data_IF_398354563221
#
_entry.id   IF_398354563221
#
_cell.length_a   1.000
_cell.length_b   1.000
_cell.length_c   1.000
_cell.angle_alpha   90.00
_cell.angle_beta   90.00
_cell.angle_gamma   90.00
#
_symmetry.space_group_name_H-M   'P 1'
#
loop_
_entity.id
_entity.type
_entity.pdbx_description
1 polymer ?
#
# COMPACT_ATOMS: atom_id res chain seq x y z
N UNK A 1 35.98 -9.91 73.26
CA UNK A 1 35.80 -7.93 73.06
C UNK A 1 36.82 -7.36 71.58
N UNK A 2 36.14 -6.76 70.69
CA UNK A 2 35.14 -6.54 70.03
C UNK A 2 34.54 -6.75 68.85
N UNK A 3 33.07 -6.05 68.51
CA UNK A 3 32.77 -6.46 67.29
C UNK A 3 33.22 -6.07 66.21
N UNK A 4 32.46 -5.93 64.84
CA UNK A 4 32.30 -5.35 63.81
C UNK A 4 31.95 -6.65 63.00
N UNK A 5 30.38 -6.46 62.73
CA UNK A 5 29.24 -5.59 61.87
C UNK A 5 29.70 -5.63 60.03
N UNK A 6 28.69 -6.45 59.85
CA UNK A 6 28.12 -5.87 57.77
C UNK A 6 28.98 -5.41 57.25
N UNK A 7 28.85 -6.01 55.75
CA UNK A 7 27.64 -5.50 54.64
C UNK A 7 28.02 -6.41 53.34
N UNK A 8 27.11 -7.42 53.67
CA UNK A 8 26.17 -6.81 52.27
C UNK A 8 26.53 -6.66 51.08
N UNK A 9 26.59 -7.64 50.16
CA UNK A 9 26.56 -7.26 48.55
C UNK A 9 25.79 -8.52 47.80
N UNK A 10 24.78 -8.57 47.36
CA UNK A 10 23.96 -9.07 46.51
C UNK A 10 24.17 -8.44 45.30
N UNK A 11 24.51 -9.29 44.59
CA UNK A 11 24.73 -8.85 43.27
C UNK A 11 23.78 -9.98 42.64
N UNK A 12 22.32 -10.22 42.64
CA UNK A 12 21.72 -10.93 41.47
C UNK A 12 21.82 -10.66 40.14
N UNK A 13 22.78 -11.69 39.17
CA UNK A 13 22.84 -11.34 37.79
C UNK A 13 21.91 -12.45 37.20
N UNK A 14 20.72 -12.36 37.50
CA UNK A 14 19.76 -12.96 36.34
C UNK A 14 19.88 -12.45 35.04
N UNK A 15 20.82 -13.21 34.03
CA UNK A 15 20.45 -13.11 32.72
C UNK A 15 19.32 -13.37 31.76
N UNK A 16 18.67 -12.22 31.34
CA UNK A 16 17.30 -12.38 31.03
C UNK A 16 18.37 -12.87 29.36
N UNK A 17 18.10 -14.10 29.29
CA UNK A 17 18.15 -15.11 27.79
C UNK A 17 16.49 -14.74 27.21
N UNK A 18 16.15 -13.40 26.60
CA UNK A 18 15.40 -13.27 25.42
C UNK A 18 15.76 -14.20 23.79
N UNK A 19 15.58 -15.48 24.04
CA UNK A 19 16.07 -16.25 22.62
C UNK A 19 15.57 -14.91 21.61
N UNK A 20 15.97 -14.11 20.86
CA UNK A 20 16.01 -13.85 19.84
C UNK A 20 15.87 -14.74 18.88
N UNK A 21 13.95 -15.09 18.43
CA UNK A 21 13.85 -15.76 17.68
C UNK A 21 14.25 -15.45 15.96
N UNK A 22 15.32 -16.14 15.36
CA UNK A 22 15.04 -15.79 13.98
C UNK A 22 13.85 -15.07 13.39
N UNK A 23 13.73 -14.07 12.38
CA UNK A 23 12.81 -14.08 11.52
C UNK A 23 12.49 -15.08 10.98
N UNK A 24 11.27 -15.58 10.89
CA UNK A 24 10.57 -16.84 10.23
C UNK A 24 10.50 -16.67 8.92
N UNK A 25 11.33 -18.01 8.33
CA UNK A 25 11.68 -18.13 6.92
C UNK A 25 10.39 -17.61 6.45
N UNK A 26 9.86 -16.93 5.35
CA UNK A 26 9.11 -16.98 4.36
C UNK A 26 8.65 -18.52 3.69
N UNK A 27 7.63 -18.68 4.02
CA UNK A 27 7.25 -20.12 3.45
C UNK A 27 7.17 -20.86 2.28
N UNK A 28 7.78 -21.74 1.62
CA UNK A 28 8.28 -22.16 0.23
C UNK A 28 7.49 -22.11 -0.42
N UNK A 29 5.69 -22.02 -0.36
CA UNK A 29 4.29 -22.01 -0.92
C UNK A 29 4.32 -20.81 -1.07
N UNK A 30 4.82 -19.41 -1.05
CA UNK A 30 4.29 -18.27 -1.69
C UNK A 30 5.07 -18.35 -3.13
N UNK A 31 6.36 -19.28 -3.11
CA UNK A 31 7.04 -19.73 -4.50
C UNK A 31 6.20 -20.28 -5.54
N UNK A 32 5.41 -20.94 -5.28
CA UNK A 32 4.36 -21.66 -6.31
C UNK A 32 3.39 -20.92 -6.97
N UNK A 33 2.84 -19.75 -6.09
CA UNK A 33 1.96 -18.58 -6.88
C UNK A 33 2.49 -17.65 -7.16
N UNK A 34 3.82 -18.03 -7.47
CA UNK A 34 4.18 -16.98 -8.86
C UNK A 34 4.38 -17.18 -9.93
N UNK A 35 4.15 -18.43 -10.52
CA UNK A 35 4.21 -18.54 -12.02
C UNK A 35 3.29 -18.46 -12.91
N UNK A 36 2.09 -17.28 -12.83
CA UNK A 36 1.00 -17.30 -13.52
C UNK A 36 0.36 -15.87 -13.95
N UNK A 37 2.07 -15.10 -14.55
CA UNK A 37 1.22 -14.13 -15.41
C UNK A 37 2.43 -13.65 -16.08
N UNK A 38 1.66 -13.21 -17.51
CA UNK A 38 1.97 -12.88 -18.78
C UNK A 38 3.10 -11.52 -18.42
N UNK A 39 4.20 -11.76 -19.24
CA UNK A 39 5.46 -10.99 -19.27
C UNK A 39 5.13 -9.35 -19.21
N UNK A 40 4.18 -9.09 -19.01
CA UNK A 40 3.72 -7.18 -18.68
C UNK A 40 3.25 -6.97 -17.77
N UNK A 41 3.72 -7.06 -16.30
CA UNK A 41 2.32 -6.32 -15.30
C UNK A 41 3.67 -6.14 -14.16
N UNK A 42 4.55 -6.15 -14.93
CA UNK A 42 5.75 -5.01 -13.87
C UNK A 42 6.21 -3.76 -14.61
N UNK A 43 6.94 -2.83 -13.69
CA UNK A 43 7.67 -1.46 -14.04
C UNK A 43 8.85 -2.50 -14.20
N UNK A 44 9.88 -2.55 -15.29
CA UNK A 44 10.95 -2.97 -15.47
C UNK A 44 11.90 -2.24 -15.04
N UNK A 45 11.89 -0.78 -14.70
CA UNK A 45 13.13 0.44 -14.14
C UNK A 45 11.81 1.46 -13.18
N UNK A 46 12.28 1.44 -12.27
CA UNK A 46 11.92 2.29 -11.24
C UNK A 46 13.01 3.94 -10.72
N UNK A 47 12.52 5.30 -11.79
CA UNK A 47 13.29 6.14 -11.44
C UNK A 47 13.21 6.91 -10.40
N UNK A 48 14.20 7.66 -9.57
CA UNK A 48 13.82 8.94 -8.55
C UNK A 48 14.32 10.25 -9.50
N UNK A 49 13.01 11.40 -9.83
CA UNK A 49 13.33 12.23 -10.11
C UNK A 49 14.66 13.56 -9.56
N UNK A 50 15.71 13.28 -9.30
CA UNK A 50 17.26 14.37 -9.32
C UNK A 50 16.98 16.00 -9.81
N UNK A 51 16.68 15.91 -10.60
CA UNK A 51 17.06 17.25 -11.01
C UNK A 51 16.16 18.34 -11.53
N UNK A 52 15.63 18.71 -10.87
CA UNK A 52 14.09 19.39 -11.08
C UNK A 52 13.54 20.25 -9.74
N UNK A 53 12.30 20.99 -10.35
CA UNK A 53 11.59 21.43 -9.05
C UNK A 53 10.61 20.48 -8.23
N UNK A 54 10.79 19.07 -8.64
CA UNK A 54 9.79 18.05 -8.13
C UNK A 54 11.22 16.90 -7.60
N UNK A 55 11.91 16.93 -7.85
CA UNK A 55 13.50 16.50 -7.05
C UNK A 55 13.33 15.81 -6.15
N UNK A 56 13.87 14.51 -5.64
CA UNK A 56 13.53 13.87 -3.83
C UNK A 56 14.86 13.81 -3.82
N UNK A 57 14.94 14.29 -2.77
CA UNK A 57 16.13 14.62 -1.81
C UNK A 57 15.94 12.98 -1.33
N UNK A 58 17.76 13.13 -0.64
CA UNK A 58 17.83 11.45 0.03
C UNK A 58 17.07 11.59 0.99
N UNK A 59 16.21 11.95 2.18
CA UNK A 59 15.34 11.92 3.19
C UNK A 59 13.89 11.67 2.82
N UNK A 60 13.47 12.38 1.49
CA UNK A 60 12.40 12.14 0.96
C UNK A 60 12.52 10.81 0.28
N UNK A 61 13.84 9.82 -0.66
CA UNK A 61 13.51 9.04 -0.52
C UNK A 61 13.72 7.78 0.34
N UNK A 62 13.62 8.17 1.48
CA UNK A 62 13.85 6.95 2.60
C UNK A 62 12.90 7.25 3.43
N UNK A 63 11.66 8.28 3.36
CA UNK A 63 10.56 7.97 3.16
C UNK A 63 9.86 7.23 2.37
N UNK A 64 10.00 7.63 1.12
CA UNK A 64 9.11 6.65 0.47
C UNK A 64 9.75 5.33 0.58
N UNK A 65 11.10 4.91 0.72
CA UNK A 65 11.27 3.61 0.71
C UNK A 65 10.77 2.67 1.85
N UNK A 66 10.51 3.49 3.14
CA UNK A 66 9.82 3.33 4.34
C UNK A 66 8.54 2.99 4.10
N UNK A 67 8.15 4.15 3.44
CA UNK A 67 6.04 3.65 3.06
C UNK A 67 5.91 2.36 2.06
N UNK A 68 7.22 2.57 1.20
CA UNK A 68 7.02 1.23 0.47
C UNK A 68 6.83 -0.26 0.61
N UNK A 69 7.72 -0.11 1.95
CA UNK A 69 7.28 -1.51 2.89
C UNK A 69 6.23 -1.59 3.81
N UNK A 70 6.12 -0.36 4.22
CA UNK A 70 4.67 -0.44 5.01
C UNK A 70 3.24 -0.69 3.98
N UNK A 71 3.32 -0.47 2.78
CA UNK A 71 2.35 -0.75 2.12
C UNK A 71 2.51 -1.94 1.30
N UNK A 72 3.64 -2.87 1.12
CA UNK A 72 3.93 -4.18 1.09
C UNK A 72 3.30 -4.78 2.31
N UNK A 73 3.65 -4.33 3.65
CA UNK A 73 3.00 -4.96 4.97
C UNK A 73 1.22 -5.35 4.81
N UNK A 74 0.77 -4.11 4.43
CA UNK A 74 -0.60 -4.45 4.41
C UNK A 74 -0.71 -5.04 3.55
N UNK A 75 -0.25 -4.91 2.13
CA UNK A 75 -1.04 -5.72 0.77
C UNK A 75 -0.85 -7.18 1.03
N UNK A 76 0.29 -7.86 1.93
CA UNK A 76 1.00 -9.24 2.29
C UNK A 76 -0.44 -9.43 3.35
N UNK A 77 -0.97 -9.15 4.16
CA UNK A 77 -1.96 -9.45 5.41
C UNK A 77 -2.96 -9.33 4.46
N UNK A 78 -3.39 -8.51 3.52
CA UNK A 78 -4.85 -8.83 2.90
C UNK A 78 -4.62 -10.21 1.66
N UNK A 79 -3.60 -10.55 1.52
CA UNK A 79 -2.70 -11.47 0.26
C UNK A 79 -3.28 -12.97 1.31
N UNK A 80 -2.63 -12.84 2.36
CA UNK A 80 -2.44 -13.76 3.30
C UNK A 80 -4.07 -14.17 3.49
N UNK A 81 -4.79 -13.34 3.50
CA UNK A 81 -6.47 -14.13 4.05
C UNK A 81 -6.90 -14.23 2.36
N UNK A 82 -7.02 -13.78 1.88
CA UNK A 82 -7.61 -13.85 0.42
C UNK A 82 -6.85 -15.33 -0.30
N UNK A 83 -5.69 -16.23 0.36
CA UNK A 83 -5.52 -17.31 0.40
C UNK A 83 -6.29 -18.69 1.31
N UNK A 84 -7.18 -17.72 2.06
CA UNK A 84 -8.25 -19.00 2.81
C UNK A 84 -9.37 -19.17 1.52
N UNK A 85 -9.98 -20.40 1.76
CA UNK A 85 -11.16 -20.77 1.17
C UNK A 85 -12.34 -20.30 1.54
N UNK A 86 -13.28 -19.83 0.39
CA UNK A 86 -14.11 -18.86 1.08
C UNK A 86 -13.77 -17.16 1.90
N UNK A 87 -12.85 -16.37 1.02
CA UNK A 87 -12.43 -15.41 1.92
C UNK A 87 -13.86 -14.59 1.74
N UNK A 88 -14.41 -14.31 0.15
CA UNK A 88 -15.43 -13.89 -0.29
C UNK A 88 -16.59 -13.99 0.73
N UNK A 89 -16.54 -14.86 1.92
CA UNK A 89 -17.66 -14.42 2.34
C UNK A 89 -17.55 -14.30 3.95
N UNK A 90 -16.63 -13.79 4.13
CA UNK A 90 -16.10 -12.79 5.74
C UNK A 90 -16.68 -11.43 5.43
N UNK A 91 -16.59 -11.60 6.83
CA UNK A 91 -17.55 -9.77 6.67
C UNK A 91 -16.56 -8.42 6.47
N UNK A 92 -15.14 -8.55 6.88
CA UNK A 92 -14.09 -7.94 6.14
C UNK A 92 -14.81 -7.51 4.02
N UNK A 93 -14.83 -8.69 3.80
CA UNK A 93 -14.99 -8.81 2.63
C UNK A 93 -16.47 -7.95 2.07
N UNK A 94 -17.58 -8.65 2.85
CA UNK A 94 -18.75 -7.97 2.62
C UNK A 94 -18.77 -6.24 2.60
N UNK A 95 -17.85 -5.91 3.93
CA UNK A 95 -17.51 -4.51 4.37
C UNK A 95 -17.20 -3.49 3.08
N UNK A 96 -15.64 -4.09 2.65
CA UNK A 96 -14.95 -3.45 1.29
C UNK A 96 -15.35 -3.72 0.28
N UNK A 97 -15.73 -5.21 -0.08
CA UNK A 97 -16.29 -5.20 -1.87
C UNK A 97 -17.65 -4.92 -2.21
N UNK A 98 -18.68 -5.55 -0.96
CA UNK A 98 -19.85 -6.02 -0.64
C UNK A 98 -20.06 -7.47 -1.59
N UNK A 99 -21.33 -7.67 -1.11
CA UNK A 99 -21.74 -9.37 -0.77
C UNK A 99 -22.29 -9.41 -2.16
N UNK A 100 -22.43 -8.36 -3.33
CA UNK A 100 -22.89 -8.96 -4.61
C UNK A 100 -21.19 -9.00 -5.26
N UNK A 101 -20.56 -9.21 -5.04
CA UNK A 101 -19.23 -9.06 -5.53
C UNK A 101 -18.40 -10.57 -4.85
N UNK A 102 -19.05 -10.92 -4.02
CA UNK A 102 -18.51 -12.06 -2.74
C UNK A 102 -18.66 -13.31 -3.62
N UNK A 103 -17.35 -13.47 -4.56
CA UNK A 103 -17.13 -14.74 -5.82
C UNK A 103 -15.54 -15.27 -5.34
N UNK A 104 -15.37 -16.34 -5.93
CA UNK A 104 -13.97 -17.07 -5.83
C UNK A 104 -13.06 -16.21 -7.00
N UNK A 105 -13.71 -15.86 -8.09
CA UNK A 105 -13.07 -15.32 -9.37
C UNK A 105 -12.68 -13.81 -9.03
N UNK A 106 -13.42 -12.80 -8.28
CA UNK A 106 -13.05 -12.00 -7.97
C UNK A 106 -12.36 -11.83 -6.79
N UNK A 107 -11.99 -12.73 -5.63
CA UNK A 107 -10.83 -13.42 -4.66
C UNK A 107 -9.98 -13.19 -5.34
N UNK A 108 -9.52 -13.88 -6.71
CA UNK A 108 -8.82 -14.37 -7.61
C UNK A 108 -8.28 -12.97 -8.03
N UNK A 109 -9.04 -12.17 -8.44
CA UNK A 109 -8.45 -11.06 -9.13
C UNK A 109 -7.53 -10.12 -8.31
N UNK A 110 -8.85 -9.74 -7.01
CA UNK A 110 -7.80 -9.37 -5.88
C UNK A 110 -6.42 -9.59 -5.29
N UNK A 111 -6.23 -10.49 -5.24
CA UNK A 111 -4.52 -11.47 -5.55
C UNK A 111 -3.95 -11.07 -6.24
N UNK A 112 -4.12 -11.07 -7.86
CA UNK A 112 -3.42 -11.09 -8.94
C UNK A 112 -3.10 -9.63 -9.23
N UNK A 113 -4.54 -8.75 -8.80
CA UNK A 113 -4.28 -7.93 -9.82
C UNK A 113 -4.18 -6.14 -8.85
N UNK A 114 -4.05 -6.68 -7.57
CA UNK A 114 -4.30 -5.50 -6.71
C UNK A 114 -3.00 -5.77 -5.28
N UNK A 115 -3.26 -6.92 -4.98
CA UNK A 115 -2.53 -7.15 -4.01
C UNK A 115 -1.04 -7.31 -3.89
N UNK A 116 -0.80 -8.61 -4.74
CA UNK A 116 0.35 -8.95 -5.63
C UNK A 116 1.10 -8.11 -5.79
N UNK A 117 0.65 -7.16 -7.02
CA UNK A 117 1.47 -5.64 -7.45
C UNK A 117 2.34 -5.36 -6.55
N UNK A 118 1.11 -5.09 -5.20
CA UNK A 118 1.70 -3.95 -4.28
C UNK A 118 3.15 -4.71 -3.59
N UNK A 119 2.79 -5.97 -2.93
CA UNK A 119 3.63 -6.37 -2.87
C UNK A 119 4.96 -6.74 -3.39
N UNK A 120 5.15 -6.76 -5.02
CA UNK A 120 6.01 -7.29 -5.37
C UNK A 120 6.82 -6.51 -6.49
N UNK A 121 6.11 -5.27 -7.00
CA UNK A 121 6.48 -4.74 -8.36
C UNK A 121 6.45 -3.38 -7.55
N UNK A 122 6.02 -2.86 -6.45
CA UNK A 122 5.82 -1.50 -6.03
C UNK A 122 7.62 -1.80 -5.18
N UNK A 123 8.38 -0.89 -6.04
CA UNK A 123 10.01 -0.94 -5.68
C UNK A 123 10.83 0.42 -5.41
N UNK A 124 11.60 0.52 -4.65
CA UNK A 124 11.86 1.92 -4.01
C UNK A 124 12.83 2.24 -5.59
N UNK A 125 12.57 3.56 -5.86
CA UNK A 125 13.95 3.93 -7.06
C UNK A 125 15.06 3.73 -7.00
N UNK A 126 15.71 3.23 -7.96
CA UNK A 126 17.50 2.83 -8.25
C UNK A 126 17.73 3.78 -9.58
N UNK A 127 17.04 4.25 -10.12
CA UNK A 127 17.65 5.21 -11.09
C UNK A 127 17.58 6.34 -11.35
N UNK A 128 18.15 7.26 -10.93
CA UNK A 128 18.39 8.65 -11.41
C UNK A 128 17.89 9.11 -12.37
N UNK A 129 17.01 10.05 -12.62
CA UNK A 129 16.35 10.94 -13.76
C UNK A 129 16.24 11.98 -13.86
N UNK A 130 16.18 12.79 -14.68
CA UNK A 130 15.98 14.00 -14.97
C UNK A 130 14.84 14.03 -15.48
N UNK A 131 13.75 15.01 -15.06
CA UNK A 131 12.29 15.29 -15.52
C UNK A 131 12.31 16.88 -15.67
N UNK A 132 11.80 17.19 -16.90
CA UNK A 132 11.38 18.30 -17.12
C UNK A 132 10.11 18.69 -17.23
N UNK A 133 9.48 19.40 -16.65
CA UNK A 133 7.90 19.91 -16.43
C UNK A 133 7.82 21.85 -16.99
N UNK A 134 7.25 20.95 -18.46
CA UNK A 134 7.15 22.37 -19.24
C UNK A 134 5.57 22.25 -20.24
N UNK A 135 4.98 21.98 -21.19
CA UNK A 135 3.83 21.91 -21.71
C UNK A 135 3.93 20.23 -21.54
N UNK A 136 4.75 19.84 -21.47
CA UNK A 136 4.82 18.65 -21.77
C UNK A 136 5.76 17.60 -20.45
N UNK A 137 5.83 16.52 -19.52
CA UNK A 137 6.64 15.96 -18.83
C UNK A 137 7.74 15.34 -19.88
N UNK A 138 9.05 15.74 -19.87
CA UNK A 138 9.92 15.13 -20.55
C UNK A 138 11.14 14.34 -19.08
N UNK A 139 11.11 12.83 -19.98
CA UNK A 139 11.70 11.88 -18.94
C UNK A 139 13.25 11.44 -19.67
N UNK A 140 14.26 11.80 -18.56
CA UNK A 140 15.57 11.39 -18.94
C UNK A 140 16.47 10.78 -17.77
N UNK A 141 16.70 9.41 -18.10
CA UNK A 141 17.54 8.53 -17.08
C UNK A 141 18.93 9.14 -17.12
N UNK A 142 19.57 9.75 -16.35
CA UNK A 142 21.15 10.10 -15.85
C UNK A 142 21.98 9.17 -15.79
N UNK A 143 21.78 7.77 -15.34
CA UNK A 143 22.73 6.82 -15.35
C UNK A 143 23.26 6.08 -16.74
N UNK A 144 24.45 5.64 -16.25
CA UNK A 144 24.68 5.09 -17.86
C UNK A 144 24.45 4.05 -18.24
N UNK A 145 23.97 3.44 -19.42
CA UNK A 145 23.42 1.87 -19.93
C UNK A 145 22.04 2.00 -19.43
N UNK A 146 21.07 2.62 -18.78
CA UNK A 146 19.74 2.57 -18.47
C UNK A 146 19.17 3.42 -19.24
N UNK A 147 18.02 2.80 -19.91
CA UNK A 147 17.43 3.38 -20.91
C UNK A 147 15.89 4.30 -20.33
N UNK A 148 15.61 5.59 -21.15
CA UNK A 148 14.93 6.74 -20.54
C UNK A 148 13.57 5.84 -20.19
N UNK A 149 13.12 6.61 -19.17
CA UNK A 149 11.46 6.48 -18.66
C UNK A 149 10.37 6.18 -19.99
N UNK A 150 10.19 4.74 -20.05
CA UNK A 150 8.86 4.54 -20.67
C UNK A 150 7.67 4.33 -20.35
N UNK A 151 6.87 2.99 -21.26
CA UNK A 151 5.60 2.58 -20.68
C UNK A 151 5.81 1.67 -19.48
N UNK A 152 6.48 1.17 -19.51
CA UNK A 152 7.59 0.14 -18.28
C UNK A 152 7.89 0.42 -17.10
N UNK A 153 7.81 1.71 -16.95
CA UNK A 153 8.74 2.28 -15.63
C UNK A 153 7.98 3.02 -14.65
N UNK A 154 8.35 3.52 -13.85
CA UNK A 154 7.14 3.83 -12.46
C UNK A 154 8.75 5.18 -12.23
N UNK A 155 8.40 6.37 -12.22
CA UNK A 155 8.55 7.32 -12.24
C UNK A 155 8.38 8.13 -10.53
N UNK A 156 9.41 8.19 -9.72
CA UNK A 156 9.00 8.90 -8.45
C UNK A 156 9.57 10.75 -8.73
N UNK A 157 8.33 11.44 -8.49
CA UNK A 157 8.52 12.41 -8.17
C UNK A 157 8.35 13.16 -6.98
N UNK A 158 8.95 14.70 -6.10
CA UNK A 158 8.51 14.62 -5.36
C UNK A 158 8.30 16.13 -4.63
N UNK A 159 6.61 16.37 -4.93
CA UNK A 159 6.33 17.64 -5.23
C UNK A 159 6.25 18.90 -4.13
N UNK A 160 6.72 19.90 -3.97
CA UNK A 160 6.46 21.09 -3.27
C UNK A 160 5.49 21.55 -3.04
N UNK A 161 5.02 22.08 -1.76
CA UNK A 161 3.93 22.73 -1.34
C UNK A 161 2.88 23.76 -2.77
N UNK A 162 3.95 24.03 -3.44
CA UNK A 162 3.44 24.74 -4.62
C UNK A 162 3.21 24.50 -5.71
N UNK A 163 4.15 23.01 -5.82
CA UNK A 163 3.84 22.44 -7.64
C UNK A 163 2.58 22.35 -7.57
N UNK A 164 2.61 22.98 -9.22
CA UNK A 164 0.98 22.08 -9.87
C UNK A 164 1.00 20.97 -10.13
N UNK A 165 1.33 19.87 -9.76
CA UNK A 165 1.52 18.84 -9.89
C UNK A 165 0.82 18.25 -8.65
N UNK A 166 1.12 18.91 -7.67
CA UNK A 166 0.80 18.45 -6.12
C UNK A 166 -1.00 19.11 -6.09
N UNK A 167 -2.19 18.70 -6.26
CA UNK A 167 -3.40 19.05 -5.92
C UNK A 167 -3.58 19.36 -4.38
N UNK A 168 -3.80 20.76 -4.11
CA UNK A 168 -4.16 20.93 -2.77
C UNK A 168 -4.77 19.89 -1.88
N UNK A 169 -3.85 20.31 -0.53
CA UNK A 169 -3.89 18.97 0.34
C UNK A 169 -3.74 17.41 0.28
N UNK A 170 -3.47 17.63 -1.14
CA UNK A 170 -3.15 16.10 -1.73
C UNK A 170 -1.75 15.55 -0.92
N UNK A 171 -2.04 14.12 -0.56
CA UNK A 171 -0.93 13.19 0.04
C UNK A 171 0.21 12.89 -0.88
N UNK A 172 -0.18 12.24 -2.36
CA UNK A 172 -0.03 11.67 -2.94
C UNK A 172 -1.06 11.44 -4.17
N UNK A 173 -0.17 11.04 -5.25
CA UNK A 173 -1.15 11.34 -6.56
C UNK A 173 -0.32 10.00 -7.96
N UNK A 174 -1.47 9.18 -8.45
CA UNK A 174 -0.47 8.62 -9.56
C UNK A 174 -1.51 8.71 -10.83
N UNK A 175 -0.25 8.77 -12.10
CA UNK A 175 -1.03 9.29 -13.43
C UNK A 175 0.20 8.91 -14.47
N UNK A 176 -0.34 9.55 -15.96
CA UNK A 176 0.52 9.79 -16.71
C UNK A 176 0.43 11.17 -17.24
N UNK A 177 1.74 11.96 -17.53
CA UNK A 177 1.85 13.29 -17.65
C UNK A 177 2.33 13.20 -19.32
N UNK A 178 1.76 13.14 -20.26
CA UNK A 178 2.22 13.26 -21.59
C UNK A 178 1.36 12.82 -22.62
N UNK A 179 1.77 13.61 -24.11
CA UNK A 179 0.91 13.44 -25.47
C UNK A 179 0.42 12.15 -25.48
N UNK A 180 1.61 11.46 -25.21
CA UNK A 180 0.87 9.97 -25.95
C UNK A 180 1.49 9.34 -24.51
N UNK A 181 0.22 8.64 -23.86
CA UNK A 181 -0.18 8.42 -22.34
C UNK A 181 0.57 6.35 -22.46
N UNK A 182 -0.18 6.12 -23.61
CA UNK A 182 0.44 4.65 -24.41
C UNK A 182 2.02 4.37 -24.13
N UNK A 183 2.98 5.42 -24.14
CA UNK A 183 4.36 5.47 -24.29
C UNK A 183 5.01 6.05 -23.12
N UNK A 184 4.48 6.24 -22.18
CA UNK A 184 4.57 6.99 -20.74
C UNK A 184 4.57 6.35 -19.59
N UNK A 185 5.80 6.66 -18.88
CA UNK A 185 6.04 5.82 -17.57
C UNK A 185 4.61 6.72 -16.76
N UNK A 186 4.49 5.27 -15.84
CA UNK A 186 3.90 5.57 -14.67
C UNK A 186 4.60 6.82 -13.72
N UNK A 187 3.57 8.01 -13.37
CA UNK A 187 4.27 8.81 -12.55
C UNK A 187 3.64 8.40 -11.21
N UNK A 188 4.82 8.36 -10.08
CA UNK A 188 3.51 8.62 -8.69
C UNK A 188 4.68 9.66 -8.20
N UNK A 189 3.88 10.79 -7.84
CA UNK A 189 4.18 11.89 -7.07
C UNK A 189 3.91 11.93 -5.42
N UNK A 190 4.51 11.97 -4.88
CA UNK A 190 4.72 12.20 -3.21
C UNK A 190 4.49 13.70 -2.85
N UNK A 191 3.56 14.26 -2.32
CA UNK A 191 3.52 15.52 -2.48
C UNK A 191 4.13 16.31 -1.27
N UNK A 192 4.04 17.37 -0.37
CA UNK A 192 4.44 17.89 0.68
C UNK A 192 3.91 17.23 2.09
N UNK A 193 2.63 16.93 1.94
CA UNK A 193 2.09 16.68 2.92
C UNK A 193 2.55 15.04 2.98
N UNK A 194 3.13 14.73 2.55
CA UNK A 194 3.43 13.12 2.18
C UNK A 194 4.82 12.99 3.45
N UNK A 195 5.16 14.19 3.05
CA UNK A 195 6.55 14.00 3.83
C UNK A 195 6.63 14.71 5.30
N UNK A 196 5.66 15.56 5.56
CA UNK A 196 5.75 16.90 6.69
C UNK A 196 4.82 17.13 7.55
N UNK A 197 3.48 16.71 6.74
CA UNK A 197 2.12 16.00 7.80
C UNK A 197 3.05 15.16 8.95
N UNK A 198 2.66 15.26 10.22
CA UNK A 198 2.55 14.14 11.33
C UNK A 198 1.74 13.44 11.14
N UNK A 199 2.48 12.07 10.74
CA UNK A 199 1.73 10.68 10.36
C UNK A 199 1.94 9.59 11.09
N UNK A 200 0.80 8.59 11.51
CA UNK A 200 1.25 7.68 11.87
C UNK A 200 1.83 6.95 11.31
N UNK A 201 3.04 5.90 11.76
CA UNK A 201 3.44 4.56 11.24
C UNK A 201 2.18 3.75 11.10
N UNK A 202 2.58 2.68 10.17
CA UNK A 202 1.49 1.53 10.23
C UNK A 202 1.23 0.87 11.37
N UNK A 203 2.46 0.74 11.99
CA UNK A 203 2.05 0.61 13.77
C UNK A 203 1.37 0.75 14.67
N UNK A 204 1.82 2.54 14.22
CA UNK A 204 0.31 3.35 15.13
C UNK A 204 -1.21 3.07 14.44
N UNK A 205 -1.06 3.13 13.69
CA UNK A 205 -2.60 3.38 12.61
C UNK A 205 -3.31 2.29 12.98
N UNK A 206 -2.48 1.01 12.85
CA UNK A 206 -3.36 -0.29 13.04
C UNK A 206 -3.54 -0.51 14.91
N UNK A 207 -2.86 -0.13 15.56
CA UNK A 207 -2.93 0.10 16.80
C UNK A 207 -4.42 0.60 17.34
N UNK A 208 -4.26 2.16 16.63
CA UNK A 208 -5.15 2.99 16.75
C UNK A 208 -6.78 2.39 16.09
N UNK A 209 -6.66 1.81 15.28
CA UNK A 209 -7.52 1.12 14.63
C UNK A 209 -8.22 -0.05 14.66
N UNK A 210 -7.50 -0.60 15.76
CA UNK A 210 -8.29 -1.57 16.80
C UNK A 210 -9.00 -0.96 17.96
N UNK A 211 -8.45 0.03 18.16
CA UNK A 211 -9.16 0.83 19.37
C UNK A 211 -10.57 1.40 18.91
N UNK A 212 -10.08 2.32 18.05
CA UNK A 212 -11.46 2.76 17.03
C UNK A 212 -11.26 2.64 15.53
N UNK A 213 -12.30 2.23 14.85
CA UNK A 213 -12.03 1.62 13.97
C UNK A 213 -12.39 3.01 12.61
N UNK A 214 -12.98 4.17 13.47
CA UNK A 214 -13.03 5.64 12.93
C UNK A 214 -11.62 6.45 12.46
N UNK A 215 -10.70 5.85 13.37
CA UNK A 215 -9.30 6.24 12.77
C UNK A 215 -9.19 6.95 11.39
N UNK A 216 -9.10 8.82 11.87
CA UNK A 216 -8.64 9.44 10.14
C UNK A 216 -7.50 9.56 9.35
N UNK A 217 -6.25 8.97 10.50
CA UNK A 217 -5.22 9.45 10.44
C UNK A 217 -4.44 8.49 9.40
N UNK A 218 -4.09 8.22 8.19
CA UNK A 218 -3.46 7.00 8.00
C UNK A 218 -2.10 6.78 7.54
N UNK A 219 -1.52 5.94 7.88
CA UNK A 219 0.11 5.80 7.48
C UNK A 219 0.49 6.38 5.64
N UNK A 220 1.78 6.92 5.73
CA UNK A 220 2.41 6.50 4.47
C UNK A 220 1.94 5.78 3.67
N UNK A 221 2.47 4.06 4.09
CA UNK A 221 2.03 3.19 3.79
C UNK A 221 0.74 2.71 3.31
N UNK A 222 -0.69 2.82 3.72
CA UNK A 222 -2.17 2.82 3.64
C UNK A 222 -2.10 4.01 2.12
N UNK A 223 -1.57 5.52 1.88
CA UNK A 223 -1.61 6.41 1.49
C UNK A 223 -1.20 5.76 -0.02
N UNK A 224 0.04 4.66 -0.10
CA UNK A 224 0.58 4.15 -1.44
C UNK A 224 -0.37 3.06 -1.72
N UNK A 225 -0.39 2.56 -1.07
CA UNK A 225 -1.65 1.53 -1.13
C UNK A 225 -2.87 1.51 -2.00
N UNK A 226 -3.43 2.66 -1.49
CA UNK A 226 -4.30 3.42 -2.43
C UNK A 226 -4.08 4.00 -3.42
N UNK A 227 -2.98 4.83 -3.94
CA UNK A 227 -2.35 5.43 -5.33
C UNK A 227 -2.21 3.84 -5.90
N UNK A 228 -1.39 3.13 -5.18
CA UNK A 228 -1.44 1.82 -6.12
C UNK A 228 -2.53 1.65 -7.34
N UNK A 229 -3.44 1.60 -6.69
CA UNK A 229 -4.86 1.08 -7.58
C UNK A 229 -5.56 2.23 -8.62
N UNK A 230 -4.80 3.21 -8.43
CA UNK A 230 -4.85 3.61 -9.53
C UNK A 230 -4.02 3.64 -10.93
N UNK A 231 -3.15 2.93 -10.33
CA UNK A 231 -1.63 2.51 -11.66
C UNK A 231 -2.48 1.60 -12.65
N UNK A 232 -2.62 1.48 -13.73
CA UNK A 232 -2.39 0.97 -14.84
C UNK A 232 -2.11 -0.84 -14.60
N UNK A 233 -0.89 -0.45 -14.84
CA UNK A 233 0.22 -1.39 -14.43
C UNK A 233 -0.04 -2.51 -13.10
N UNK A 234 -0.66 -1.91 -12.18
CA UNK A 234 -1.06 -2.92 -10.73
C UNK A 234 -2.24 -3.63 -11.33
N UNK A 235 -3.14 -2.53 -11.73
CA UNK A 235 -4.72 -3.33 -11.77
C UNK A 235 -5.12 -4.14 -12.95
N UNK A 236 -3.92 -4.27 -13.83
CA UNK A 236 -3.79 -4.71 -15.23
C UNK A 236 -4.97 -6.39 -15.42
N UNK A 237 -5.34 -7.05 -15.92
CA UNK A 237 -5.47 -6.04 -17.02
C UNK A 237 -7.50 -5.25 -16.84
N UNK A 238 -7.70 -5.26 -15.67
CA UNK A 238 -8.59 -4.33 -15.37
C UNK A 238 -8.30 -3.04 -16.02
N UNK A 239 -9.53 -1.95 -16.30
CA UNK A 239 -9.48 -0.69 -15.82
C UNK A 239 -9.00 -0.12 -13.92
N UNK A 240 -8.15 1.10 -14.17
CA UNK A 240 -7.33 1.30 -12.63
C UNK A 240 -8.90 1.47 -11.60
N UNK A 241 -8.68 1.70 -10.44
CA UNK A 241 -9.64 2.17 -9.44
C UNK A 241 -10.02 4.05 -9.89
N UNK A 242 -10.79 3.75 -9.02
CA UNK A 242 -11.33 5.51 -9.14
C UNK A 242 -11.14 6.08 -7.70
N UNK A 243 -11.18 7.57 -7.69
CA UNK A 243 -11.53 7.77 -6.42
C UNK A 243 -13.25 8.21 -6.46
N UNK A 244 -13.89 6.77 -5.78
CA UNK A 244 -15.71 7.33 -5.83
C UNK A 244 -15.88 8.46 -5.05
N UNK A 245 -16.86 8.93 -5.71
CA UNK A 245 -17.36 9.93 -5.14
C UNK A 245 -18.92 9.71 -3.71
N UNK A 246 -18.65 10.16 -2.72
CA UNK A 246 -19.78 10.34 -1.85
C UNK A 246 -21.36 10.46 -3.01
N UNK A 247 -22.02 9.20 -2.43
CA UNK A 247 -23.24 9.44 -3.28
C UNK A 247 -24.32 10.62 -2.75
N UNK A 248 -23.98 10.96 -1.74
CA UNK A 248 -24.73 12.03 -1.02
C UNK A 248 -24.16 13.45 -0.98
N UNK A 249 -22.69 13.33 -1.59
CA UNK A 249 -21.98 14.69 -1.79
C UNK A 249 -21.30 14.63 -3.11
N UNK A 250 -20.16 15.75 -3.18
CA UNK A 250 -19.27 16.19 -4.50
C UNK A 250 -17.81 15.34 -3.95
N UNK A 251 -17.49 15.16 -2.79
CA UNK A 251 -16.05 14.68 -2.97
C UNK A 251 -15.83 13.00 -2.74
N UNK A 252 -14.76 12.90 -2.86
CA UNK A 252 -13.95 11.37 -2.93
C UNK A 252 -14.12 10.70 -1.53
N UNK A 253 -15.18 9.74 -1.39
CA UNK A 253 -14.84 8.43 -0.32
C UNK A 253 -13.50 8.25 -0.23
N UNK A 254 -12.77 9.04 0.68
CA UNK A 254 -11.49 8.23 1.38
C UNK A 254 -11.77 8.70 3.30
N UNK A 255 -12.86 8.66 4.00
CA UNK A 255 -13.59 8.56 4.98
C UNK A 255 -14.15 6.98 4.92
N UNK A 256 -13.97 6.09 5.88
CA UNK A 256 -14.32 5.01 6.52
C UNK A 256 -15.89 4.79 6.43
N UNK A 257 -16.55 5.73 7.23
CA UNK A 257 -18.04 6.02 6.73
C UNK A 257 -18.23 6.22 5.30
N UNK A 258 -18.10 6.97 4.56
CA UNK A 258 -18.21 7.12 3.13
C UNK A 258 -17.82 5.61 2.57
N UNK A 259 -16.74 5.32 2.37
CA UNK A 259 -15.84 4.07 2.00
C UNK A 259 -16.96 2.72 2.33
N UNK A 260 -17.37 2.49 3.50
CA UNK A 260 -18.59 1.36 3.63
C UNK A 260 -19.99 1.18 3.20
N UNK A 261 -20.34 2.72 2.85
CA UNK A 261 -21.41 2.95 2.61
C UNK A 261 -21.84 2.89 1.02
N UNK A 262 -20.88 3.21 0.22
CA UNK A 262 -20.88 3.20 -0.72
C UNK A 262 -21.84 1.97 -0.90
N UNK A 263 -22.37 1.67 -2.48
CA UNK A 263 -23.30 0.70 -3.38
C UNK A 263 -22.17 -0.44 -3.75
N UNK A 264 -21.95 -1.83 -3.72
CA UNK A 264 -21.03 -2.90 -3.82
C UNK A 264 -20.60 -2.54 -4.99
N UNK A 265 -21.58 -1.94 -6.32
CA UNK A 265 -20.81 -1.72 -7.96
C UNK A 265 -19.96 -0.55 -7.65
N UNK A 266 -19.26 -0.32 -6.61
CA UNK A 266 -18.43 1.09 -6.46
C UNK A 266 -17.66 0.70 -5.61
N UNK A 267 -18.08 -0.20 -4.79
CA UNK A 267 -16.48 -0.80 -3.46
C UNK A 267 -15.74 -1.42 -4.20
N UNK A 268 -15.88 -1.98 -4.80
CA UNK A 268 -14.78 -2.68 -6.09
C UNK A 268 -14.31 -1.89 -7.16
N UNK A 269 -14.55 -0.54 -7.05
CA UNK A 269 -13.54 0.89 -8.15
C UNK A 269 -12.92 1.70 -6.95
N UNK A 270 -14.03 1.87 -5.89
CA UNK A 270 -12.79 2.81 -4.84
C UNK A 270 -11.83 2.28 -4.31
N UNK A 271 -10.24 3.05 -5.02
CA UNK A 271 -9.03 2.61 -4.58
C UNK A 271 -8.97 3.09 -3.04
N UNK A 272 -9.31 3.50 -2.19
CA UNK A 272 -9.83 3.59 -0.60
C UNK A 272 -9.94 1.91 0.05
N UNK A 273 -11.35 2.03 -0.37
CA UNK A 273 -11.55 0.01 -0.60
C UNK A 273 -10.44 -0.77 -0.01
N UNK A 274 -9.73 -0.95 -1.24
CA UNK A 274 -8.65 -1.53 -1.49
C UNK A 274 -7.50 -1.41 0.01
N UNK A 275 -7.31 -0.39 0.33
CA UNK A 275 -6.35 0.32 1.25
C UNK A 275 -6.99 0.00 2.45
N UNK A 276 -8.58 0.33 3.04
CA UNK A 276 -8.88 -0.11 4.44
C UNK A 276 -9.17 -1.67 4.70
N UNK A 277 -9.51 -2.54 3.02
CA UNK A 277 -9.54 -3.74 3.28
C UNK A 277 -8.47 -4.57 4.14
N UNK A 278 -7.07 -3.93 3.58
CA UNK A 278 -5.85 -4.38 3.90
C UNK A 278 -5.73 -3.95 5.60
N UNK A 279 -6.08 -2.62 5.60
CA UNK A 279 -5.71 -1.97 7.18
C UNK A 279 -6.87 -3.22 8.30
N UNK A 280 -8.17 -3.20 7.92
CA UNK A 280 -9.30 -3.73 8.94
C UNK A 280 -8.65 -5.43 8.41
N UNK A 281 -8.28 -6.32 7.88
CA UNK A 281 -7.41 -8.03 7.70
C UNK A 281 -6.64 -7.66 9.14
N UNK A 282 -5.39 -6.68 9.12
CA UNK A 282 -4.39 -7.02 10.00
C UNK A 282 -4.71 -6.19 11.57
N UNK A 283 -5.45 -5.31 11.62
CA UNK A 283 -5.83 -5.05 12.65
C UNK A 283 -6.95 -5.88 13.41
N UNK A 284 -7.80 -6.83 12.64
CA UNK A 284 -9.22 -7.65 12.78
C UNK A 284 -8.79 -8.72 12.20
N UNK A 285 -8.28 -9.51 12.19
CA UNK A 285 -8.11 -10.59 11.09
C UNK A 285 -9.45 -11.62 11.37
N UNK A 286 -10.48 -11.42 13.00
CA UNK A 286 -11.36 -12.43 12.79
C UNK A 286 -12.61 -12.14 12.21
N UNK A 287 -12.83 -10.69 12.09
CA UNK A 287 -13.66 -9.92 10.66
C UNK A 287 -13.08 -10.97 9.10
N UNK A 288 -11.89 -11.25 9.06
CA UNK A 288 -11.72 -11.59 7.53
C UNK A 288 -11.49 -13.37 7.53
N UNK A 289 -12.77 -13.63 8.45
CA UNK A 289 -12.64 -15.10 8.76
C UNK A 289 -13.71 -16.04 7.58
N UNK A 290 -13.87 -16.91 7.07
CA UNK A 290 -15.01 -17.07 5.82
C UNK A 290 -16.07 -17.44 7.11
N UNK A 291 -17.20 -16.96 6.83
CA UNK A 291 -18.65 -17.20 7.13
C UNK A 291 -18.83 -18.62 7.14
N UNK A 292 -19.15 -19.17 8.32
CA UNK A 292 -19.52 -20.40 8.90
C UNK A 292 -20.43 -21.11 7.30
N UNK A 293 -20.44 -21.45 6.40
CA UNK A 293 -21.49 -21.76 5.56
C UNK A 293 -22.50 -22.56 6.62
N UNK A 294 -23.69 -21.44 6.37
CA UNK A 294 -24.41 -22.41 7.49
C UNK A 294 -25.03 -23.92 7.26
N UNK A 295 -24.25 -24.53 8.49
CA UNK A 295 -25.12 -25.98 8.21
C UNK A 295 -26.30 -25.99 8.38
N UNK A 296 -26.60 -26.65 6.89
CA UNK A 296 -27.93 -27.55 6.52
C UNK A 296 -28.25 -27.95 7.63
N UNK A 297 -29.04 -27.79 8.81
CA UNK A 297 -30.38 -28.19 9.38
C UNK A 297 -31.41 -29.10 8.37
N UNK A 298 -30.97 -29.89 7.90
CA UNK A 298 -32.12 -30.39 7.21
C UNK A 298 -32.75 -31.54 8.57
N UNK A 299 -33.67 -31.23 9.43
CA UNK A 299 -34.56 -31.54 10.23
C UNK A 299 -35.71 -31.45 10.28
#
# INVERSE_FOLDING_TARGET
MPLRIQQLSLFLWTLVLIGLQPAAAVPKAFDRIIQGRDYHDRWDHVYQSVQSSVACDDAQIQVAKQSIKEAQSLAEAALRILEVEGAETSQAFHTWFGASNASPQFVKKLRRQHYKTAFTHLRPPTIPAKVSIDKVMRYRALQEGSPDPGRNSLIYLCGRATSKICPKDSKAFSGTFSTDVRKSPTVLTLCHNFFYERRLTNAQMIDRYREDVTTPEHSNGFVLLHELQHMRKATSPDPPASDELDPNGKEPCYERDCCVNLPDKLKIWNAQNFAYFALDIIAHPESARPGSAGSSSSS
#
